data_IF_166912503355
#
_entry.id   IF_166912503355
#
_cell.length_a   1.000
_cell.length_b   1.000
_cell.length_c   1.000
_cell.angle_alpha   90.00
_cell.angle_beta   90.00
_cell.angle_gamma   90.00
#
_symmetry.space_group_name_H-M   'P 1'
#
loop_
_entity.id
_entity.type
_entity.pdbx_description
1 polymer ?
#
# COMPACT_ATOMS: atom_id res chain seq x y z
N UNK A 1 -16.76 69.83 19.44
CA UNK A 1 -16.38 69.68 18.21
C UNK A 1 -14.92 69.23 17.84
N UNK A 2 -13.86 69.93 18.45
CA UNK A 2 -12.30 69.75 18.25
C UNK A 2 -11.61 67.95 18.33
N UNK A 3 -12.35 67.49 19.47
CA UNK A 3 -11.51 66.53 19.82
C UNK A 3 -11.83 65.23 19.15
N UNK A 4 -13.12 65.43 18.46
CA UNK A 4 -13.65 64.31 17.34
C UNK A 4 -12.96 64.23 16.41
N UNK A 5 -12.37 65.64 15.61
CA UNK A 5 -11.51 65.55 14.45
C UNK A 5 -10.39 64.98 14.53
N UNK A 6 -10.04 65.24 15.65
CA UNK A 6 -8.30 64.54 15.83
C UNK A 6 -8.47 63.11 15.76
N UNK A 7 -9.46 62.56 16.43
CA UNK A 7 -9.30 60.73 16.59
C UNK A 7 -10.04 60.49 15.17
N UNK A 8 -10.60 60.98 14.66
CA UNK A 8 -11.10 60.88 13.08
C UNK A 8 -9.71 60.91 12.23
N UNK A 9 -8.92 61.77 12.28
CA UNK A 9 -7.40 61.80 11.43
C UNK A 9 -6.46 60.87 11.37
N UNK A 10 -6.85 60.71 13.07
CA UNK A 10 -5.50 59.69 13.77
C UNK A 10 -6.04 58.00 12.96
N UNK A 11 -7.40 57.99 13.08
CA UNK A 11 -7.34 56.59 12.38
C UNK A 11 -7.51 56.31 10.90
N UNK A 12 -7.73 57.29 10.12
CA UNK A 12 -7.50 57.24 8.53
C UNK A 12 -5.48 57.32 8.14
N UNK A 13 -4.49 57.90 8.99
CA UNK A 13 -3.61 57.58 9.16
C UNK A 13 -2.87 55.92 9.13
N UNK A 14 -3.60 55.36 10.09
CA UNK A 14 -3.30 54.51 11.07
C UNK A 14 -4.09 53.07 9.05
N UNK A 15 -4.84 53.25 8.64
CA UNK A 15 -5.37 52.51 7.98
C UNK A 15 -4.72 53.01 6.18
N UNK A 16 -4.30 54.71 6.49
CA UNK A 16 -3.24 54.03 5.04
C UNK A 16 -2.19 53.81 5.42
N UNK A 17 -1.27 53.69 6.40
CA UNK A 17 -0.30 53.38 6.59
C UNK A 17 -0.17 51.49 6.32
N UNK A 18 -1.13 50.97 6.79
CA UNK A 18 -1.62 49.62 6.30
C UNK A 18 -2.15 48.93 5.38
N UNK A 19 -2.09 50.15 4.42
CA UNK A 19 -2.65 49.67 3.00
C UNK A 19 -1.22 50.11 1.82
N UNK A 20 -0.56 51.33 2.44
CA UNK A 20 0.78 51.07 1.52
C UNK A 20 1.67 50.28 1.75
N UNK A 21 1.54 49.74 2.87
CA UNK A 21 2.63 48.29 3.43
C UNK A 21 1.93 46.96 2.25
N UNK A 22 1.22 46.66 1.76
CA UNK A 22 0.61 46.05 1.03
C UNK A 22 1.21 46.18 -0.12
N UNK A 23 1.81 46.94 -0.53
CA UNK A 23 2.23 47.59 -1.81
C UNK A 23 3.77 47.39 -2.19
N UNK A 24 4.60 47.32 -1.00
CA UNK A 24 5.91 47.84 -1.40
C UNK A 24 6.63 46.05 -0.72
N UNK A 25 6.19 45.37 -0.29
CA UNK A 25 7.00 43.80 0.06
C UNK A 25 5.94 42.63 -0.53
N UNK A 26 5.84 42.56 -1.67
CA UNK A 26 5.54 41.01 -2.19
C UNK A 26 6.69 40.55 -1.76
N UNK A 27 7.51 40.00 -0.93
CA UNK A 27 8.77 39.07 -0.62
C UNK A 27 7.88 37.73 -1.02
N UNK A 28 8.08 36.97 -2.25
CA UNK A 28 7.98 35.81 -2.73
C UNK A 28 7.55 35.21 -1.99
N UNK A 29 6.61 34.82 -0.87
CA UNK A 29 6.33 33.55 0.22
C UNK A 29 6.65 32.33 -1.11
N UNK A 30 7.89 31.66 -0.84
CA UNK A 30 7.93 30.07 -1.09
C UNK A 30 6.63 29.44 -1.09
N UNK A 31 6.22 28.96 -1.92
CA UNK A 31 4.91 28.33 -2.19
C UNK A 31 5.35 27.03 -1.83
N UNK A 32 4.82 26.00 -1.10
CA UNK A 32 5.27 24.23 -1.36
C UNK A 32 4.79 23.16 -2.39
N UNK A 33 4.98 24.15 -3.67
CA UNK A 33 4.61 23.61 -5.07
C UNK A 33 5.67 22.98 -5.47
N UNK A 34 6.80 23.07 -4.92
CA UNK A 34 8.16 22.28 -5.19
C UNK A 34 8.49 21.28 -4.23
N UNK A 35 8.63 20.02 -4.54
CA UNK A 35 9.38 18.93 -4.14
C UNK A 35 10.41 18.98 -4.05
N UNK A 36 10.83 18.15 -2.70
CA UNK A 36 12.19 18.43 -2.44
C UNK A 36 13.44 17.61 -3.11
N UNK A 37 14.59 18.73 -3.64
CA UNK A 37 14.87 17.58 -5.08
C UNK A 37 15.74 16.27 -4.86
N UNK A 38 15.61 15.66 -3.61
CA UNK A 38 15.64 14.24 -3.78
C UNK A 38 14.23 13.67 -3.68
N UNK A 39 13.00 14.06 -3.46
CA UNK A 39 11.55 13.68 -4.09
C UNK A 39 11.50 13.66 -5.38
N UNK A 40 11.94 15.18 -5.85
CA UNK A 40 11.58 15.37 -7.14
C UNK A 40 12.19 14.53 -8.36
N UNK A 41 13.52 14.23 -7.98
CA UNK A 41 14.27 13.03 -8.85
C UNK A 41 13.58 11.38 -8.69
N UNK A 42 13.24 11.56 -7.57
CA UNK A 42 12.22 9.88 -8.02
C UNK A 42 11.04 10.08 -8.38
N UNK A 43 9.95 11.13 -8.37
CA UNK A 43 8.92 11.69 -8.79
C UNK A 43 8.90 11.66 -10.54
N UNK A 44 10.50 12.58 -10.97
CA UNK A 44 10.57 12.65 -12.51
C UNK A 44 10.66 11.29 -12.98
N UNK A 45 10.77 10.13 -12.42
CA UNK A 45 10.18 8.84 -13.20
C UNK A 45 8.83 8.62 -13.43
N UNK A 46 7.73 9.24 -13.16
CA UNK A 46 6.31 9.03 -13.34
C UNK A 46 5.92 10.48 -14.47
N UNK A 47 6.86 11.17 -14.69
CA UNK A 47 6.56 11.93 -15.73
C UNK A 47 6.02 11.14 -17.12
N UNK A 48 6.56 10.42 -17.86
CA UNK A 48 5.91 9.80 -19.04
C UNK A 48 4.34 9.50 -18.83
N UNK A 49 3.76 9.67 -17.75
CA UNK A 49 2.43 9.32 -17.98
C UNK A 49 1.69 10.30 -18.03
N UNK A 50 1.99 11.36 -17.44
CA UNK A 50 1.46 12.28 -17.71
C UNK A 50 1.96 13.32 -18.87
N UNK A 51 0.58 14.45 -19.10
CA UNK A 51 0.60 15.42 -19.95
C UNK A 51 1.79 16.31 -18.86
N UNK A 52 2.63 17.27 -19.51
CA UNK A 52 3.53 18.25 -18.49
C UNK A 52 2.85 18.98 -18.16
N UNK A 53 1.61 19.59 -17.71
CA UNK A 53 0.77 20.64 -17.07
C UNK A 53 0.50 19.54 -15.99
N UNK A 54 -0.45 18.55 -16.23
CA UNK A 54 -1.16 17.58 -15.37
C UNK A 54 -0.20 17.07 -14.52
N UNK A 55 1.22 16.76 -14.68
CA UNK A 55 2.87 16.69 -14.15
C UNK A 55 3.14 17.76 -13.19
N UNK A 56 2.54 18.67 -13.15
CA UNK A 56 3.43 19.58 -12.75
C UNK A 56 2.08 19.69 -11.39
N UNK A 57 1.05 20.16 -11.63
CA UNK A 57 -0.22 19.84 -10.91
C UNK A 57 -0.13 18.32 -9.92
N UNK A 58 -0.11 17.51 -10.92
CA UNK A 58 0.54 15.97 -9.61
C UNK A 58 1.75 16.35 -8.28
N UNK A 59 2.53 16.64 -8.72
CA UNK A 59 3.80 16.88 -7.79
C UNK A 59 3.12 17.88 -6.63
N UNK A 60 2.60 18.90 -7.30
CA UNK A 60 2.13 19.93 -6.37
C UNK A 60 1.22 19.53 -5.26
N UNK A 61 0.42 18.53 -6.05
CA UNK A 61 -0.97 17.36 -4.88
C UNK A 61 -0.26 16.35 -4.08
N UNK A 62 0.94 15.93 -4.80
CA UNK A 62 2.08 14.83 -4.06
C UNK A 62 2.54 15.71 -2.90
N UNK A 63 3.22 16.93 -2.90
CA UNK A 63 3.66 17.45 -2.17
C UNK A 63 2.61 18.18 -0.90
N UNK A 64 1.13 18.52 -1.20
CA UNK A 64 0.69 18.39 -0.35
C UNK A 64 -0.12 17.44 0.34
N UNK A 65 -0.10 16.86 -0.32
CA UNK A 65 -0.30 15.12 0.93
C UNK A 65 0.25 14.82 1.49
N UNK A 66 1.80 15.21 1.29
CA UNK A 66 3.27 15.13 2.88
C UNK A 66 2.63 15.73 3.52
N UNK A 67 2.95 16.77 3.37
CA UNK A 67 2.74 18.45 4.23
C UNK A 67 1.08 18.57 5.01
N UNK A 68 0.03 18.12 4.43
CA UNK A 68 -0.80 17.98 4.50
C UNK A 68 -1.01 17.70 6.40
N UNK A 69 -1.54 18.18 7.45
CA UNK A 69 -1.95 17.83 8.79
C UNK A 69 -2.90 17.34 8.81
N UNK A 70 -3.73 17.84 8.35
CA UNK A 70 -5.29 17.85 8.46
C UNK A 70 -6.00 16.82 7.62
N UNK A 71 -7.45 16.65 7.72
CA UNK A 71 -8.26 15.95 6.73
C UNK A 71 -7.74 16.22 4.93
N UNK A 72 -7.19 14.95 4.23
CA UNK A 72 -6.84 14.74 3.00
C UNK A 72 -7.71 14.96 2.06
N UNK A 73 -8.68 16.15 2.04
CA UNK A 73 -9.68 16.36 1.41
C UNK A 73 -8.41 17.27 -0.03
N UNK A 74 -9.47 17.06 -1.08
CA UNK A 74 -8.04 17.71 -2.57
C UNK A 74 -7.84 19.51 -2.37
N UNK A 75 -9.21 19.86 -1.74
CA UNK A 75 -9.03 20.99 -1.18
C UNK A 75 -8.39 21.14 0.05
N UNK A 76 -8.19 20.55 1.33
CA UNK A 76 -7.51 20.75 2.13
C UNK A 76 -5.88 20.68 2.22
N UNK A 77 -5.61 19.29 0.72
CA UNK A 77 -4.43 19.26 0.51
C UNK A 77 -3.78 20.08 -0.45
N UNK A 78 -4.25 20.87 -1.08
CA UNK A 78 -4.75 22.00 -2.17
C UNK A 78 -4.08 23.53 -1.33
N UNK A 79 -4.86 23.72 -0.44
CA UNK A 79 -4.68 24.62 1.03
C UNK A 79 -2.90 24.39 1.51
N UNK A 80 -3.10 23.38 1.44
CA UNK A 80 -1.31 23.36 2.54
C UNK A 80 -0.07 23.57 1.75
N UNK A 81 -0.34 23.28 0.33
CA UNK A 81 0.85 23.66 -0.67
C UNK A 81 0.99 25.20 -0.60
N UNK A 82 -0.02 26.45 -0.10
CA UNK A 82 -0.30 27.53 -0.40
C UNK A 82 -0.22 28.02 -1.97
N UNK A 83 -0.96 27.25 -2.50
CA UNK A 83 -1.29 27.74 -3.92
C UNK A 83 -2.68 28.47 -4.14
N UNK A 84 -3.74 27.84 -3.14
CA UNK A 84 -4.88 28.23 -2.88
C UNK A 84 -5.19 29.47 -3.37
N UNK A 85 -4.38 30.52 -2.54
CA UNK A 85 -4.45 32.12 -3.18
C UNK A 85 -4.07 32.25 -4.44
N UNK A 86 -3.05 31.66 -5.26
CA UNK A 86 -2.55 31.37 -6.69
C UNK A 86 -3.43 31.19 -7.82
N UNK A 87 -4.25 30.07 -7.50
CA UNK A 87 -4.62 29.51 -8.60
C UNK A 87 -5.67 28.36 -8.16
N UNK A 88 -7.19 28.61 -8.48
CA UNK A 88 -8.24 27.97 -8.54
C UNK A 88 -8.35 26.28 -7.88
N UNK A 89 -8.79 25.91 -6.93
CA UNK A 89 -8.83 24.63 -6.70
C UNK A 89 -9.82 23.72 -7.70
N UNK A 90 -10.35 24.02 -8.59
CA UNK A 90 -10.60 23.30 -9.59
C UNK A 90 -9.35 22.75 -10.55
N UNK A 91 -8.02 23.18 -10.36
CA UNK A 91 -6.71 22.74 -11.05
C UNK A 91 -6.61 21.49 -10.39
N UNK A 92 -6.69 21.32 -9.13
CA UNK A 92 -6.51 19.97 -8.58
C UNK A 92 -7.48 19.10 -8.79
N UNK A 93 -8.86 19.38 -8.83
CA UNK A 93 -9.93 18.01 -8.76
C UNK A 93 -9.82 17.73 -10.52
N UNK A 94 -9.01 18.68 -11.05
CA UNK A 94 -8.90 18.00 -12.86
C UNK A 94 -8.24 17.24 -13.03
N UNK A 95 -6.71 17.02 -12.19
CA UNK A 95 -6.15 15.77 -12.06
C UNK A 95 -7.07 14.61 -11.89
N UNK A 96 -7.72 14.72 -11.16
CA UNK A 96 -8.52 13.54 -10.46
C UNK A 96 -9.81 13.03 -11.60
N UNK A 97 -10.41 13.99 -11.61
CA UNK A 97 -11.61 14.49 -12.44
C UNK A 97 -11.46 14.29 -14.14
N UNK A 98 -10.96 14.78 -15.03
CA UNK A 98 -10.52 15.13 -16.27
C UNK A 98 -9.52 14.51 -17.33
N UNK A 99 -8.01 14.54 -16.32
CA UNK A 99 -6.79 14.36 -16.53
C UNK A 99 -6.83 13.08 -17.58
N UNK A 100 -6.08 13.04 -18.57
CA UNK A 100 -5.55 11.17 -19.13
C UNK A 100 -4.27 11.22 -18.15
N UNK A 101 -4.70 9.65 -17.58
CA UNK A 101 -3.87 8.95 -16.61
C UNK A 101 -4.42 7.99 -16.21
N UNK A 102 -3.27 7.27 -16.16
CA UNK A 102 -3.73 5.94 -15.37
C UNK A 102 -3.06 5.41 -14.05
N UNK A 103 -3.83 4.77 -13.04
CA UNK A 103 -2.94 4.39 -11.92
C UNK A 103 -2.21 2.84 -12.23
N UNK A 104 -2.11 2.22 -13.13
CA UNK A 104 -1.89 0.83 -13.37
C UNK A 104 -0.30 1.19 -14.03
N UNK A 105 -0.16 2.46 -15.30
CA UNK A 105 1.29 2.93 -15.41
C UNK A 105 1.90 3.79 -14.21
N UNK A 106 1.45 4.37 -13.82
CA UNK A 106 2.20 4.87 -12.47
C UNK A 106 2.42 3.54 -11.54
N UNK A 107 1.48 3.09 -11.01
CA UNK A 107 1.65 1.72 -10.29
C UNK A 107 3.06 0.83 -10.90
N UNK A 108 3.04 0.79 -12.10
CA UNK A 108 4.11 -0.15 -12.76
C UNK A 108 5.37 0.80 -12.48
N UNK A 109 5.47 2.09 -12.80
CA UNK A 109 6.58 2.40 -12.56
C UNK A 109 7.31 2.98 -11.05
N UNK A 110 6.18 2.52 -10.14
CA UNK A 110 6.63 2.53 -8.61
C UNK A 110 7.33 1.18 -8.45
N UNK A 111 6.42 -0.15 -8.99
CA UNK A 111 7.13 -0.71 -8.51
C UNK A 111 8.50 -1.30 -9.40
N UNK A 112 8.58 -0.64 -10.42
CA UNK A 112 10.24 -0.66 -11.16
C UNK A 112 10.68 -0.06 -10.05
N UNK A 113 10.97 1.68 -9.62
CA UNK A 113 11.52 1.86 -8.72
C UNK A 113 11.51 1.05 -7.58
N UNK A 114 11.02 0.49 -6.73
CA UNK A 114 11.10 -0.40 -5.79
C UNK A 114 12.08 -1.53 -6.13
N UNK A 115 11.56 -1.95 -7.48
CA UNK A 115 12.22 -3.17 -7.85
C UNK A 115 14.20 -2.63 -7.66
N UNK A 116 14.41 -2.38 -8.68
CA UNK A 116 15.60 -1.26 -9.15
C UNK A 116 16.21 -0.92 -7.45
N UNK A 117 15.97 -0.46 -6.91
CA UNK A 117 16.78 -0.10 -5.41
C UNK A 117 16.49 -0.82 -3.74
N UNK A 118 15.22 -1.36 -3.82
CA UNK A 118 15.01 -1.73 -2.83
C UNK A 118 15.28 -3.31 -2.68
N UNK A 119 15.04 -4.19 -3.86
CA UNK A 119 15.50 -5.26 -4.02
C UNK A 119 16.05 -5.70 -5.81
N UNK A 120 17.04 -5.24 -5.81
CA UNK A 120 17.77 -5.20 -7.04
C UNK A 120 18.17 -7.01 -7.69
N UNK A 121 17.87 -8.15 -6.81
CA UNK A 121 18.35 -9.13 -7.24
C UNK A 121 17.05 -10.22 -5.92
N UNK A 122 17.49 -11.80 -6.54
CA UNK A 122 16.27 -12.41 -5.68
C UNK A 122 15.05 -12.86 -5.87
N UNK A 123 13.88 -13.25 -4.78
CA UNK A 123 12.79 -13.63 -4.52
C UNK A 123 11.94 -12.16 -4.56
N UNK A 124 10.99 -11.65 -4.86
CA UNK A 124 10.39 -10.53 -5.32
C UNK A 124 9.04 -11.24 -4.20
N UNK A 125 8.57 -10.86 -2.90
CA UNK A 125 7.63 -10.96 -2.43
C UNK A 125 6.14 -9.93 -2.39
N UNK A 126 5.44 -10.51 -2.62
CA UNK A 126 3.78 -9.93 -3.46
C UNK A 126 2.54 -10.77 -2.18
N UNK A 127 1.91 -9.15 -1.32
CA UNK A 127 1.07 -9.43 -0.53
C UNK A 127 -0.11 -8.88 -1.56
N UNK A 128 -1.24 -10.03 -1.34
CA UNK A 128 -3.09 -9.14 -1.70
C UNK A 128 -3.90 -9.25 -0.81
N UNK A 129 -4.56 -8.18 -0.29
CA UNK A 129 -5.57 -8.31 0.19
C UNK A 129 -6.54 -6.93 0.02
N UNK A 130 -7.81 -7.19 0.56
CA UNK A 130 -8.47 -6.16 0.33
C UNK A 130 -8.70 -5.05 1.84
N UNK A 131 -9.56 -3.72 1.59
CA UNK A 131 -9.84 -3.26 2.52
C UNK A 131 -10.90 -2.20 2.64
N UNK A 132 -11.59 -2.35 3.21
CA UNK A 132 -12.90 -1.01 3.31
C UNK A 132 -12.25 0.75 4.05
N UNK A 133 -12.25 1.32 2.48
CA UNK A 133 -12.23 2.38 3.38
C UNK A 133 -13.96 2.94 3.23
N UNK A 134 -14.19 3.57 4.26
CA UNK A 134 -15.45 3.93 5.27
C UNK A 134 -15.50 5.42 4.23
N UNK A 135 -17.04 5.45 4.30
CA UNK A 135 -17.86 6.50 3.33
C UNK A 135 -19.42 7.14 4.23
N UNK A 136 -19.68 8.50 4.48
CA UNK A 136 -20.95 8.47 5.05
C UNK A 136 -21.76 9.27 3.95
N UNK A 137 -21.10 9.60 2.72
CA UNK A 137 -21.92 9.96 1.48
C UNK A 137 -22.42 9.22 0.73
N UNK A 138 -24.12 8.67 0.51
CA UNK A 138 -24.97 8.15 -0.22
C UNK A 138 -24.63 8.49 -2.01
N UNK A 139 -23.83 9.19 -2.41
CA UNK A 139 -23.97 9.77 -3.92
C UNK A 139 -22.68 9.61 -4.20
N UNK A 140 -21.52 8.69 -3.33
CA UNK A 140 -20.64 8.15 -3.58
C UNK A 140 -20.61 6.86 -4.96
N UNK A 141 -19.84 7.47 -6.41
CA UNK A 141 -20.26 6.27 -7.25
C UNK A 141 -19.08 5.17 -6.71
N UNK A 142 -19.57 3.74 -6.67
CA UNK A 142 -19.28 2.45 -6.03
C UNK A 142 -19.22 2.51 -4.60
N UNK A 143 -20.25 3.01 -4.09
CA UNK A 143 -20.59 3.48 -2.63
C UNK A 143 -21.24 2.09 -2.03
N UNK A 144 -20.84 1.23 -1.44
CA UNK A 144 -21.90 0.04 -0.85
C UNK A 144 -21.69 -0.17 0.62
N UNK A 145 -22.16 -1.05 0.79
CA UNK A 145 -22.42 -1.77 2.30
C UNK A 145 -21.47 -3.46 2.21
N UNK A 146 -20.17 -3.62 2.94
CA UNK A 146 -19.84 -4.11 3.18
C UNK A 146 -19.31 -4.79 4.76
N UNK A 147 -18.95 -5.90 4.77
CA UNK A 147 -18.70 -6.65 6.00
C UNK A 147 -17.27 -5.72 6.69
N UNK A 148 -17.22 -5.11 7.58
CA UNK A 148 -15.87 -4.51 8.46
C UNK A 148 -15.34 -5.65 9.24
N UNK A 149 -14.44 -5.50 8.33
CA UNK A 149 -13.54 -6.90 9.14
C UNK A 149 -12.68 -6.67 10.66
N UNK A 150 -12.32 -5.31 10.49
CA UNK A 150 -11.68 -4.59 11.85
C UNK A 150 -12.87 -4.53 12.69
N UNK A 151 -13.73 -4.52 12.36
CA UNK A 151 -14.98 -3.90 13.25
C UNK A 151 -15.78 -5.38 13.89
N UNK A 152 -15.72 -6.18 12.81
CA UNK A 152 -16.00 -7.42 13.56
C UNK A 152 -15.38 -8.07 14.42
N UNK A 153 -16.22 -9.42 15.07
CA UNK A 153 -15.73 -10.41 16.02
C UNK A 153 -16.28 -11.58 15.39
N UNK A 154 -15.76 -12.76 15.77
CA UNK A 154 -16.20 -14.38 15.42
C UNK A 154 -18.37 -13.89 16.32
N UNK A 155 -18.43 -13.30 17.28
CA UNK A 155 -19.88 -13.14 17.58
C UNK A 155 -20.63 -12.27 16.97
N UNK A 156 -20.00 -11.12 16.47
CA UNK A 156 -20.67 -10.08 16.02
C UNK A 156 -20.02 -9.27 14.69
N UNK A 157 -21.14 -9.48 13.74
CA UNK A 157 -20.54 -8.96 12.24
C UNK A 157 -20.77 -7.45 12.13
N UNK A 158 -19.68 -6.92 12.37
CA UNK A 158 -20.13 -5.14 11.41
C UNK A 158 -20.65 -4.92 10.10
N UNK A 159 -21.48 -3.91 9.65
CA UNK A 159 -21.79 -3.40 8.02
C UNK A 159 -21.50 -2.04 8.30
N UNK A 160 -20.59 -1.80 7.31
CA UNK A 160 -20.44 -0.31 6.90
C UNK A 160 -20.63 -0.08 5.72
N UNK A 161 -20.91 0.91 5.32
CA UNK A 161 -20.77 2.36 3.89
C UNK A 161 -19.28 2.64 3.27
N UNK A 162 -19.19 2.39 2.38
CA UNK A 162 -17.79 2.32 1.81
C UNK A 162 -17.36 2.23 0.46
N UNK A 163 -16.13 2.08 0.11
CA UNK A 163 -15.06 1.87 -1.14
C UNK A 163 -14.24 0.21 -0.34
N UNK A 164 -15.05 -0.56 -1.29
CA UNK A 164 -13.62 -1.80 -0.96
C UNK A 164 -12.60 -1.57 -1.67
N UNK A 165 -11.49 -2.05 -1.86
CA UNK A 165 -10.30 -2.30 -2.53
C UNK A 165 -9.48 -2.89 -2.62
N UNK A 166 -9.11 -3.93 -3.51
CA UNK A 166 -8.51 -5.12 -3.35
C UNK A 166 -6.94 -4.47 -3.49
N UNK A 167 -5.78 -4.51 -3.08
CA UNK A 167 -4.34 -3.86 -3.05
C UNK A 167 -3.36 -4.86 -2.66
N UNK A 168 -2.77 -4.89 -3.71
CA UNK A 168 -1.28 -5.33 -4.36
C UNK A 168 0.03 -4.44 -3.94
N UNK A 169 0.70 -5.23 -3.22
CA UNK A 169 1.82 -4.61 -2.37
C UNK A 169 3.13 -5.53 -2.94
N UNK A 170 4.69 -4.94 -2.83
CA UNK A 170 5.66 -5.54 -2.71
C UNK A 170 5.70 -5.47 -1.10
N UNK A 171 5.87 -6.48 -0.78
CA UNK A 171 6.53 -6.75 0.55
C UNK A 171 8.40 -6.51 0.47
N UNK A 172 8.87 -5.78 1.33
CA UNK A 172 10.16 -5.36 0.91
C UNK A 172 10.34 -4.93 2.63
N UNK A 173 11.77 -6.21 2.79
CA UNK A 173 13.03 -5.83 3.95
C UNK A 173 13.57 -4.72 3.82
N UNK A 174 13.33 -3.42 5.25
CA UNK A 174 14.15 -1.97 4.66
C UNK A 174 15.61 -2.28 5.51
N UNK A 175 16.40 -1.85 4.65
CA UNK A 175 17.73 -1.60 4.82
C UNK A 175 18.39 -1.65 6.22
N UNK A 176 16.91 -0.47 7.25
CA UNK A 176 17.43 0.16 7.77
C UNK A 176 16.69 -0.63 9.08
N UNK A 177 16.17 -1.81 8.87
CA UNK A 177 14.81 -2.75 9.60
C UNK A 177 15.15 -3.78 9.20
N UNK A 178 15.83 -5.08 9.24
CA UNK A 178 15.93 -6.10 8.53
C UNK A 178 14.25 -7.25 9.57
N UNK A 179 14.12 -7.14 10.40
CA UNK A 179 13.54 -7.71 11.65
C UNK A 179 11.90 -7.91 10.87
N UNK A 180 11.48 -7.41 10.14
CA UNK A 180 10.10 -6.94 9.54
C UNK A 180 9.95 -6.53 8.40
N UNK A 181 9.10 -7.36 7.22
CA UNK A 181 8.67 -6.51 6.21
C UNK A 181 8.00 -5.32 6.30
N UNK A 182 8.01 -4.37 5.22
CA UNK A 182 6.95 -3.54 4.69
C UNK A 182 6.89 -4.01 3.46
N UNK A 183 5.32 -3.79 3.30
CA UNK A 183 4.10 -3.96 2.55
C UNK A 183 3.98 -2.27 1.93
N UNK A 184 4.40 -2.13 0.42
CA UNK A 184 4.54 -0.83 -0.45
C UNK A 184 3.46 -1.39 -1.35
N UNK A 185 2.03 -0.94 -1.24
CA UNK A 185 1.16 -0.78 -2.28
C UNK A 185 1.66 -0.64 -3.46
N UNK A 186 1.33 -1.05 -4.58
CA UNK A 186 1.95 -0.60 -5.97
C UNK A 186 0.69 -0.61 -6.98
N UNK A 187 -0.17 -1.49 -6.71
CA UNK A 187 -1.25 -1.77 -7.93
C UNK A 187 -2.59 -1.92 -6.70
N UNK A 188 -3.44 -1.51 -7.26
CA UNK A 188 -5.18 -1.61 -6.47
C UNK A 188 -6.11 -1.69 -7.74
N UNK A 189 -7.34 -2.18 -7.21
CA UNK A 189 -8.78 -2.46 -7.85
C UNK A 189 -9.85 -1.46 -7.05
N UNK A 190 -10.51 -1.01 -7.66
CA UNK A 190 -12.43 -0.59 -6.60
C UNK A 190 -13.21 -1.55 -7.16
N UNK A 191 -13.51 -2.66 -5.89
CA UNK A 191 -14.25 -3.65 -6.00
C UNK A 191 -15.74 -3.11 -6.50
N UNK A 192 -16.26 -3.28 -7.74
CA UNK A 192 -17.33 -2.70 -8.39
C UNK A 192 -18.50 -4.12 -8.19
N UNK A 193 -19.71 -3.63 -7.32
CA UNK A 193 -20.73 -5.01 -6.98
C UNK A 193 -21.73 -5.40 -8.64
N UNK A 194 -21.91 -6.43 -8.05
CA UNK A 194 -22.56 -7.23 -9.66
C UNK A 194 -23.28 -6.20 -10.28
N UNK A 195 -23.23 -6.49 -11.42
CA UNK A 195 -24.73 -5.34 -12.13
C UNK A 195 -24.16 -4.17 -12.50
N UNK A 196 -22.91 -3.80 -11.80
CA UNK A 196 -22.55 -2.62 -11.82
C UNK A 196 -20.83 -2.65 -12.90
N UNK A 197 -21.33 -1.73 -14.29
CA UNK A 197 -20.24 -2.23 -15.34
C UNK A 197 -18.67 -2.10 -14.51
N UNK A 198 -17.82 -3.15 -15.16
CA UNK A 198 -16.10 -3.21 -15.10
C UNK A 198 -16.47 -4.32 -13.76
N UNK A 199 -17.20 -5.00 -12.76
CA UNK A 199 -17.43 -5.96 -12.27
C UNK A 199 -16.84 -7.08 -12.58
N UNK A 200 -15.95 -7.49 -11.33
CA UNK A 200 -14.98 -8.52 -10.99
C UNK A 200 -15.17 -8.86 -9.48
N UNK A 201 -15.35 -10.04 -10.09
CA UNK A 201 -14.69 -10.58 -8.05
C UNK A 201 -13.28 -10.21 -8.01
N UNK A 202 -13.59 -10.10 -6.30
CA UNK A 202 -12.37 -10.08 -5.63
C UNK A 202 -10.97 -10.60 -5.89
N UNK A 203 -10.89 -12.00 -6.35
CA UNK A 203 -10.02 -12.82 -6.73
C UNK A 203 -9.72 -12.60 -7.84
N UNK A 204 -10.23 -12.23 -9.07
CA UNK A 204 -10.37 -11.86 -10.14
C UNK A 204 -10.19 -10.90 -10.33
N UNK A 205 -9.78 -9.68 -9.85
CA UNK A 205 -9.39 -8.64 -9.58
C UNK A 205 -7.86 -8.42 -9.38
N UNK A 206 -7.73 -9.57 -7.34
CA UNK A 206 -6.09 -9.52 -7.09
C UNK A 206 -5.64 -10.36 -8.28
N UNK A 207 -5.87 -11.44 -9.27
CA UNK A 207 -5.39 -12.09 -10.46
C UNK A 207 -4.84 -11.88 -11.65
N UNK A 208 -5.83 -10.13 -12.01
CA UNK A 208 -5.45 -9.38 -13.01
C UNK A 208 -4.64 -8.29 -12.45
N UNK A 209 -4.28 -7.89 -10.95
CA UNK A 209 -3.21 -6.62 -10.99
C UNK A 209 -1.48 -8.09 -10.83
N UNK A 210 -2.05 -8.79 -10.38
CA UNK A 210 -0.49 -9.97 -9.99
C UNK A 210 0.03 -10.12 -10.75
N UNK A 211 -1.15 -10.59 -12.20
CA UNK A 211 -0.57 -10.81 -14.05
C UNK A 211 -0.05 -9.58 -14.02
N UNK A 212 -0.68 -8.46 -14.30
CA UNK A 212 0.12 -6.81 -14.56
C UNK A 212 1.73 -6.96 -14.07
N UNK A 213 1.60 -7.47 -12.66
CA UNK A 213 2.87 -7.02 -11.86
C UNK A 213 4.25 -7.63 -13.01
N UNK A 214 3.72 -8.94 -12.82
CA UNK A 214 4.49 -10.04 -13.46
C UNK A 214 4.91 -10.28 -14.93
N UNK A 215 3.89 -9.43 -15.83
CA UNK A 215 4.16 -9.60 -17.18
C UNK A 215 4.86 -7.97 -17.41
N UNK A 216 4.74 -7.18 -16.79
CA UNK A 216 5.81 -5.93 -16.61
C UNK A 216 6.93 -6.05 -16.24
N UNK A 217 7.55 -7.05 -15.72
CA UNK A 217 8.47 -7.65 -15.04
C UNK A 217 9.37 -8.85 -15.46
N UNK A 218 9.45 -9.46 -16.88
CA UNK A 218 9.42 -11.01 -17.14
C UNK A 218 10.74 -11.63 -16.31
N UNK A 219 12.08 -10.31 -16.21
CA UNK A 219 13.05 -11.28 -15.69
C UNK A 219 13.11 -11.50 -14.47
N UNK A 220 12.06 -11.11 -13.42
CA UNK A 220 11.74 -10.98 -12.01
C UNK A 220 10.54 -12.57 -11.95
N UNK A 221 11.40 -12.77 -10.72
CA UNK A 221 10.70 -14.22 -9.90
C UNK A 221 8.95 -13.84 -8.86
N UNK A 222 8.17 -13.60 -9.32
CA UNK A 222 7.30 -12.93 -7.82
C UNK A 222 6.96 -14.52 -6.94
N UNK A 223 6.76 -14.24 -6.00
CA UNK A 223 6.11 -15.45 -4.55
C UNK A 223 4.88 -14.17 -4.12
N UNK A 224 3.47 -14.54 -4.47
CA UNK A 224 2.41 -14.06 -4.00
C UNK A 224 1.91 -14.61 -2.59
N UNK A 225 1.44 -13.82 -1.86
CA UNK A 225 0.57 -14.70 -1.15
C UNK A 225 -0.28 -13.77 0.10
N UNK A 226 -0.88 -14.63 -0.50
CA UNK A 226 -2.94 -14.03 -0.04
C UNK A 226 -3.67 -14.53 0.98
N UNK A 227 -4.58 -14.83 1.80
CA UNK A 227 -5.09 -15.10 2.65
C UNK A 227 -6.29 -16.36 1.80
N UNK A 228 -7.13 -16.77 2.33
CA UNK A 228 -8.00 -17.97 1.58
C UNK A 228 -8.94 -17.60 0.88
N UNK A 229 -9.11 -16.10 0.86
CA UNK A 229 -10.47 -15.70 -0.34
C UNK A 229 -9.35 -15.60 -1.57
N UNK A 230 -8.59 -15.08 -1.61
CA UNK A 230 -7.41 -15.13 -2.94
C UNK A 230 -6.76 -16.03 -3.41
N UNK A 231 -6.18 -16.85 -2.71
CA UNK A 231 -5.63 -18.51 -2.62
C UNK A 231 -6.80 -19.27 -3.55
N UNK A 232 -7.23 -18.73 -4.75
CA UNK A 232 -8.67 -20.08 -4.87
C UNK A 232 -7.73 -20.23 -6.75
N UNK A 233 -8.67 -20.74 -8.12
CA UNK A 233 -8.98 -20.99 -9.10
C UNK A 233 -8.32 -20.01 -10.01
N UNK A 234 -9.11 -18.61 -9.15
CA UNK A 234 -9.08 -17.50 -10.43
C UNK A 234 -7.85 -16.30 -10.43
N UNK A 235 -7.35 -16.55 -8.94
CA UNK A 235 -5.49 -16.65 -8.60
C UNK A 235 -4.39 -17.47 -9.47
N UNK A 236 -4.63 -18.91 -9.02
CA UNK A 236 -3.91 -20.04 -9.57
C UNK A 236 -3.93 -20.42 -10.93
N UNK A 237 -4.79 -20.70 -11.63
CA UNK A 237 -5.21 -21.04 -12.94
C UNK A 237 -4.72 -19.75 -14.54
N UNK A 238 -3.96 -20.15 -15.23
CA UNK A 238 -3.42 -19.58 -15.81
C UNK A 238 -2.25 -18.20 -15.83
N UNK A 239 -2.15 -18.49 -14.31
CA UNK A 239 -0.60 -17.26 -13.97
C UNK A 239 0.52 -17.30 -14.57
N UNK A 240 1.15 -16.38 -15.07
CA UNK A 240 2.39 -16.05 -15.29
C UNK A 240 3.61 -17.51 -14.62
N UNK A 241 4.55 -17.45 -15.78
CA UNK A 241 5.23 -18.66 -15.04
C UNK A 241 6.41 -18.32 -14.00
N UNK A 242 6.77 -16.68 -14.16
CA UNK A 242 7.03 -16.24 -13.32
C UNK A 242 6.50 -15.56 -11.95
N UNK A 243 5.18 -15.85 -11.57
CA UNK A 243 4.15 -15.93 -10.49
C UNK A 243 3.96 -17.03 -9.47
N UNK A 244 4.62 -16.94 -8.44
CA UNK A 244 4.65 -18.51 -7.74
C UNK A 244 3.11 -18.06 -6.51
N UNK A 245 2.74 -19.04 -5.93
CA UNK A 245 1.43 -18.21 -5.18
C UNK A 245 1.57 -19.49 -3.64
N UNK A 246 1.52 -18.29 -2.51
CA UNK A 246 1.50 -19.40 -1.36
C UNK A 246 0.53 -18.68 -0.41
N UNK A 247 -0.49 -19.91 0.31
CA UNK A 247 -1.84 -19.19 0.90
C UNK A 247 -2.28 -20.88 1.43
N UNK A 248 -3.53 -20.49 2.58
CA UNK A 248 -4.02 -21.21 3.12
C UNK A 248 -4.69 -22.22 2.23
N UNK A 249 -4.70 -23.19 2.49
CA UNK A 249 -5.69 -24.56 1.82
C UNK A 249 -6.18 -24.97 2.86
N UNK A 250 -8.12 -25.13 2.57
CA UNK A 250 -9.05 -25.53 3.14
C UNK A 250 -8.74 -26.76 3.85
N UNK A 251 -9.25 -27.16 4.98
CA UNK A 251 -8.72 -28.67 5.64
C UNK A 251 -10.05 -29.56 4.92
N UNK A 252 -10.31 -29.17 4.14
CA UNK A 252 -11.71 -30.18 3.69
C UNK A 252 -11.16 -29.85 2.20
N UNK A 253 -10.20 -29.65 1.85
CA UNK A 253 -9.95 -29.64 0.27
C UNK A 253 -9.37 -31.09 -0.27
N UNK A 254 -10.11 -31.06 -1.58
CA UNK A 254 -9.97 -32.28 -2.15
C UNK A 254 -8.72 -32.62 -2.66
N UNK A 255 -7.24 -33.44 -2.73
CA UNK A 255 -6.04 -33.51 -2.77
C UNK A 255 -6.10 -34.95 -3.92
N UNK A 256 -5.36 -34.90 -4.80
CA UNK A 256 -4.90 -35.93 -5.68
C UNK A 256 -3.96 -36.22 -5.90
N UNK A 257 -3.72 -37.55 -6.02
CA UNK A 257 -2.48 -38.00 -6.80
C UNK A 257 -2.11 -37.64 -8.25
N UNK A 258 -1.16 -37.92 -8.66
CA UNK A 258 -1.06 -37.31 -10.29
C UNK A 258 -1.58 -38.65 -10.81
N UNK A 259 -2.03 -38.65 -12.02
CA UNK A 259 -2.70 -39.50 -12.95
C UNK A 259 -1.71 -40.54 -13.58
N UNK A 260 -1.57 -41.73 -13.48
CA UNK A 260 -0.20 -42.62 -13.95
C UNK A 260 -0.04 -42.21 -15.59
N UNK A 261 0.91 -42.57 -15.98
CA UNK A 261 1.07 -42.26 -17.15
C UNK A 261 0.17 -43.03 -18.51
N UNK A 262 -0.39 -42.77 -19.30
CA UNK A 262 -1.04 -43.86 -19.87
C UNK A 262 -0.25 -44.54 -20.73
N UNK A 263 -1.15 -45.51 -21.06
CA UNK A 263 -0.43 -46.81 -21.39
C UNK A 263 -0.53 -47.00 -23.15
N UNK A 264 0.40 -47.34 -23.67
CA UNK A 264 0.08 -47.60 -25.00
C UNK A 264 -1.04 -48.18 -25.68
N UNK A 265 -2.16 -48.18 -26.67
CA UNK A 265 -3.23 -48.88 -26.72
C UNK A 265 -4.74 -48.59 -25.89
N UNK A 266 -4.57 -47.78 -24.74
CA UNK A 266 -5.18 -47.27 -23.73
C UNK A 266 -6.37 -46.48 -24.53
N UNK A 267 -7.28 -47.35 -23.96
CA UNK A 267 -8.99 -46.77 -25.23
C UNK A 267 -8.98 -45.71 -23.77
N UNK A 268 -10.17 -44.22 -24.79
CA UNK A 268 -10.34 -43.10 -23.71
C UNK A 268 -9.81 -42.25 -23.35
N UNK A 269 -10.45 -41.62 -23.03
CA UNK A 269 -9.32 -40.19 -22.82
C UNK A 269 -8.50 -40.30 -21.20
N UNK A 270 -7.64 -39.38 -21.68
CA UNK A 270 -6.41 -39.36 -20.29
C UNK A 270 -7.26 -39.16 -19.17
N UNK A 271 -7.04 -39.67 -18.10
CA UNK A 271 -6.83 -39.63 -16.86
C UNK A 271 -6.59 -38.12 -16.53
N UNK A 272 -7.15 -37.02 -15.91
CA UNK A 272 -7.01 -35.79 -15.56
C UNK A 272 -6.39 -35.83 -13.89
N UNK A 273 -6.93 -36.90 -13.25
CA UNK A 273 -6.24 -37.10 -11.80
C UNK A 273 -5.73 -38.41 -11.09
N UNK A 274 -4.73 -38.62 -10.99
CA UNK A 274 -5.00 -40.21 -10.07
C UNK A 274 -6.38 -40.45 -8.93
N UNK A 275 -5.79 -41.22 -7.61
CA UNK A 275 -6.56 -41.51 -6.88
C UNK A 275 -6.66 -40.10 -5.91
N UNK A 276 -7.41 -40.06 -5.33
CA UNK A 276 -8.07 -39.58 -4.08
C UNK A 276 -7.48 -39.64 -3.06
N UNK A 277 -6.46 -38.44 -2.69
CA UNK A 277 -5.52 -38.52 -1.11
C UNK A 277 -7.06 -38.28 -0.18
N UNK A 278 -6.57 -38.50 1.19
CA UNK A 278 -7.05 -37.74 2.30
C UNK A 278 -6.92 -36.15 2.50
N UNK A 279 -7.86 -35.62 2.83
CA UNK A 279 -7.77 -34.15 3.28
C UNK A 279 -6.51 -33.77 3.93
N UNK A 280 -6.59 -32.68 3.99
CA UNK A 280 -5.71 -31.82 4.95
C UNK A 280 -5.53 -31.79 6.59
N UNK A 281 -6.64 -32.13 7.07
CA UNK A 281 -7.21 -32.56 8.40
C UNK A 281 -7.07 -33.96 8.35
N UNK A 282 -7.28 -34.84 7.56
CA UNK A 282 -6.54 -36.10 8.00
C UNK A 282 -5.03 -36.41 7.72
N UNK A 283 -4.85 -35.68 6.98
CA UNK A 283 -2.75 -35.75 6.56
C UNK A 283 -2.19 -35.65 7.68
N UNK A 284 -2.65 -34.46 8.29
CA UNK A 284 -1.62 -33.77 9.71
C UNK A 284 -1.65 -34.77 10.78
N UNK A 285 -2.81 -35.79 10.84
CA UNK A 285 -2.52 -36.92 11.95
C UNK A 285 -1.96 -37.81 11.46
N UNK A 286 -2.03 -38.19 9.83
CA UNK A 286 -1.27 -39.41 9.44
C UNK A 286 0.10 -39.33 8.92
N UNK A 287 0.49 -39.49 10.86
CA UNK A 287 2.49 -39.59 10.53
C UNK A 287 2.90 -40.62 10.27
N UNK A 288 2.26 -41.76 9.82
CA UNK A 288 2.84 -43.05 9.76
C UNK A 288 2.89 -42.70 8.06
N UNK A 289 2.56 -42.56 7.20
CA UNK A 289 2.42 -42.38 6.24
C UNK A 289 3.40 -41.31 4.92
N UNK A 290 2.92 -40.20 5.94
CA UNK A 290 3.08 -38.75 5.46
C UNK A 290 4.22 -38.30 6.88
N UNK A 291 5.42 -38.56 7.09
CA UNK A 291 6.18 -38.34 8.23
C UNK A 291 6.41 -36.21 8.63
N UNK A 292 6.01 -36.58 9.76
CA UNK A 292 6.37 -34.76 10.20
C UNK A 292 7.69 -35.03 10.94
N UNK A 293 8.32 -34.09 10.49
CA UNK A 293 9.74 -33.11 10.86
C UNK A 293 9.18 -32.24 12.25
N UNK A 294 10.64 -31.89 12.78
CA UNK A 294 10.64 -30.89 14.24
C UNK A 294 11.44 -30.24 13.20
N UNK A 295 11.31 -29.47 12.73
CA UNK A 295 11.73 -28.13 12.34
C UNK A 295 11.78 -26.91 13.40
N UNK A 296 12.72 -26.23 13.35
CA UNK A 296 13.26 -25.05 14.21
C UNK A 296 13.17 -23.75 13.48
N UNK A 297 12.34 -23.03 13.44
CA UNK A 297 12.51 -21.91 12.57
C UNK A 297 12.35 -20.53 13.30
N UNK A 298 13.47 -19.25 12.47
CA UNK A 298 13.65 -18.47 13.42
C UNK A 298 12.29 -17.09 12.31
N UNK A 299 11.61 -16.65 13.17
CA UNK A 299 10.67 -15.63 13.16
C UNK A 299 11.65 -14.18 13.56
N UNK A 300 10.94 -13.47 13.18
CA UNK A 300 11.70 -12.17 13.43
C UNK A 300 11.87 -11.86 14.91
N UNK A 301 10.67 -11.94 16.14
CA UNK A 301 11.39 -12.07 17.65
C UNK A 301 11.21 -13.04 18.36
N UNK A 302 11.24 -14.20 17.85
CA UNK A 302 11.32 -15.71 18.26
C UNK A 302 11.68 -16.89 17.49
N UNK A 303 12.32 -17.51 18.07
CA UNK A 303 12.72 -18.82 17.50
C UNK A 303 11.76 -20.05 17.63
N UNK A 304 10.83 -21.37 17.34
CA UNK A 304 10.07 -21.85 17.14
C UNK A 304 10.41 -23.03 16.37
N UNK A 305 10.09 -24.67 17.23
CA UNK A 305 10.34 -25.76 16.89
C UNK A 305 8.67 -26.03 16.27
N UNK A 306 8.48 -26.38 15.19
CA UNK A 306 7.02 -26.17 14.60
C UNK A 306 7.66 -27.83 14.16
N UNK A 307 6.44 -29.02 13.81
CA UNK A 307 6.34 -30.32 13.16
C UNK A 307 5.61 -29.68 11.68
N UNK A 308 6.51 -30.13 10.78
CA UNK A 308 5.92 -30.08 9.20
C UNK A 308 6.14 -31.23 8.72
N UNK A 309 5.03 -31.31 7.93
CA UNK A 309 4.81 -32.56 7.22
C UNK A 309 4.36 -32.06 5.68
N UNK A 310 5.55 -32.01 4.59
CA UNK A 310 5.30 -31.97 3.61
C UNK A 310 4.74 -32.74 2.40
N UNK A 311 3.91 -33.00 1.76
CA UNK A 311 3.45 -33.54 0.54
C UNK A 311 3.34 -32.89 -0.88
N UNK A 312 4.04 -33.26 -1.54
CA UNK A 312 4.58 -33.01 -2.78
C UNK A 312 4.20 -33.31 -4.10
N UNK A 313 4.05 -32.95 -5.36
CA UNK A 313 3.10 -33.54 -6.20
C UNK A 313 1.71 -33.60 -6.36
N UNK A 314 1.22 -33.14 -5.46
CA UNK A 314 -0.10 -33.28 -5.54
C UNK A 314 -0.92 -32.70 -6.35
N UNK A 315 -2.02 -32.75 -6.64
CA UNK A 315 -2.97 -31.96 -7.53
C UNK A 315 -4.05 -31.99 -6.29
N UNK A 316 -4.27 -30.37 -6.40
CA UNK A 316 -5.34 -29.19 -5.79
C UNK A 316 -5.99 -29.44 -7.10
N UNK A 317 -7.20 -30.25 -7.65
CA UNK A 317 -7.64 -29.99 -9.19
C UNK A 317 -9.00 -28.76 -9.03
N UNK A 318 -9.55 -28.18 -7.95
CA UNK A 318 -9.91 -27.12 -7.60
C UNK A 318 -9.59 -26.07 -7.89
N UNK A 319 -8.36 -25.68 -7.59
CA UNK A 319 -7.57 -24.73 -7.18
C UNK A 319 -6.92 -24.86 -8.76
N UNK A 320 -5.89 -25.92 -9.02
CA UNK A 320 -5.12 -25.50 -10.14
C UNK A 320 -4.92 -26.74 -11.02
N UNK A 321 -6.39 -27.39 -11.21
CA UNK A 321 -6.18 -27.98 -12.35
C UNK A 321 -5.07 -29.42 -12.13
N UNK A 322 -4.49 -29.52 -13.30
CA UNK A 322 -3.34 -30.56 -13.58
C UNK A 322 -2.19 -30.00 -13.17
N UNK A 323 -2.26 -28.74 -12.53
CA UNK A 323 -0.53 -28.06 -12.01
C UNK A 323 -0.42 -29.26 -11.03
N UNK A 324 0.87 -29.21 -10.37
CA UNK A 324 1.21 -29.67 -9.30
C UNK A 324 1.51 -28.79 -8.71
N UNK A 325 1.19 -29.24 -6.94
CA UNK A 325 1.60 -28.08 -6.32
C UNK A 325 2.12 -29.15 -4.46
N UNK A 326 2.74 -28.57 -3.80
CA UNK A 326 2.99 -28.65 -2.69
C UNK A 326 1.76 -28.33 -1.74
N UNK A 327 1.62 -29.50 -0.62
CA UNK A 327 0.57 -29.29 0.79
C UNK A 327 1.87 -28.91 1.96
N UNK A 328 1.60 -27.73 2.81
CA UNK A 328 2.68 -27.62 3.84
C UNK A 328 2.04 -27.68 5.12
N UNK A 329 2.07 -28.87 5.92
CA UNK A 329 0.93 -29.02 7.48
C UNK A 329 2.17 -28.48 8.19
N UNK A 330 1.39 -27.69 9.20
CA UNK A 330 2.00 -26.95 10.31
C UNK A 330 1.50 -27.11 11.53
N UNK A 331 1.80 -27.67 13.02
CA UNK A 331 1.44 -27.95 13.62
C UNK A 331 2.10 -27.71 15.06
N UNK A 332 1.83 -26.79 15.79
CA UNK A 332 2.81 -26.16 17.03
C UNK A 332 2.96 -27.14 17.88
N UNK A 333 3.71 -27.80 18.56
CA UNK A 333 3.97 -29.07 19.23
C UNK A 333 3.19 -28.48 20.75
N UNK A 334 3.64 -26.91 21.18
CA UNK A 334 3.62 -26.08 22.72
C UNK A 334 1.93 -25.62 22.37
N UNK A 335 0.87 -26.12 20.95
CA UNK A 335 -0.43 -26.14 21.09
C UNK A 335 -0.75 -24.25 21.12
N UNK A 336 0.26 -23.18 21.33
CA UNK A 336 -0.07 -21.82 21.11
C UNK A 336 -0.44 -21.21 19.65
N UNK A 337 -0.19 -21.89 18.94
CA UNK A 337 -0.25 -21.65 17.33
C UNK A 337 -1.60 -22.66 16.85
N UNK A 338 -2.48 -21.98 16.13
CA UNK A 338 -3.27 -22.92 15.25
C UNK A 338 -2.31 -23.77 14.38
N UNK A 339 -3.47 -25.12 13.94
CA UNK A 339 -2.60 -25.67 12.81
C UNK A 339 -2.81 -25.11 11.93
N UNK A 340 -2.03 -25.01 10.53
CA UNK A 340 -2.31 -24.40 9.09
C UNK A 340 -2.05 -25.26 8.22
N UNK A 341 -2.79 -25.16 7.42
CA UNK A 341 -2.60 -26.15 6.04
C UNK A 341 -2.14 -24.43 5.17
N UNK A 342 -1.05 -25.41 4.04
CA UNK A 342 -0.49 -24.02 2.97
C UNK A 342 -0.56 -24.64 1.78
N UNK A 343 -0.81 -24.50 0.82
CA UNK A 343 -0.61 -24.66 -0.23
C UNK A 343 0.13 -24.06 -1.12
N UNK A 344 1.45 -24.06 -1.91
CA UNK A 344 2.28 -23.84 -2.53
C UNK A 344 2.33 -24.28 -3.57
N UNK A 345 2.08 -23.36 -4.94
CA UNK A 345 2.41 -23.51 -6.33
C UNK A 345 3.83 -24.26 -7.10
N UNK A 346 5.01 -23.93 -6.30
CA UNK A 346 6.07 -24.42 -6.54
C UNK A 346 6.52 -25.87 -5.69
N UNK A 347 6.23 -27.23 -6.19
CA UNK A 347 6.05 -28.07 -5.87
C UNK A 347 7.19 -28.51 -4.91
N UNK A 348 8.67 -27.43 -5.54
CA UNK A 348 9.90 -27.73 -4.76
C UNK A 348 10.61 -27.13 -3.84
N UNK A 349 9.65 -25.97 -3.69
CA UNK A 349 9.45 -25.00 -2.36
C UNK A 349 10.22 -25.78 -0.93
N UNK A 350 11.01 -25.21 -0.59
CA UNK A 350 11.38 -25.62 0.88
C UNK A 350 10.26 -25.39 1.99
N UNK A 351 9.96 -25.90 3.11
CA UNK A 351 8.77 -26.17 4.09
C UNK A 351 8.72 -24.35 4.59
N UNK A 352 10.29 -24.17 5.10
CA UNK A 352 10.72 -22.79 6.28
C UNK A 352 10.42 -21.96 5.36
N UNK A 353 10.94 -22.05 3.73
CA UNK A 353 10.50 -20.65 3.07
C UNK A 353 9.08 -20.29 2.72
N UNK A 354 7.94 -21.46 2.66
CA UNK A 354 6.98 -21.40 2.55
C UNK A 354 6.33 -20.61 3.60
N UNK A 355 6.80 -20.78 4.82
CA UNK A 355 5.91 -20.32 6.52
C UNK A 355 6.41 -19.34 6.14
N UNK A 356 7.68 -18.97 6.47
CA UNK A 356 8.34 -17.61 6.29
C UNK A 356 7.66 -16.52 5.32
N UNK A 357 7.54 -16.88 4.32
CA UNK A 357 6.57 -16.43 2.64
C UNK A 357 5.61 -15.87 3.62
N UNK A 358 4.51 -16.72 4.03
CA UNK A 358 3.46 -16.49 4.11
C UNK A 358 2.87 -15.76 5.40
N UNK A 359 3.62 -15.59 6.52
CA UNK A 359 4.12 -14.93 7.45
C UNK A 359 4.01 -12.96 6.83
N UNK A 360 4.85 -12.78 5.59
CA UNK A 360 4.86 -11.35 5.46
C UNK A 360 3.67 -11.29 5.15
N UNK A 361 2.15 -11.66 4.66
CA UNK A 361 1.18 -11.46 4.37
C UNK A 361 0.87 -10.60 5.25
N UNK A 362 1.18 -10.13 6.65
CA UNK A 362 0.57 -9.60 7.53
C UNK A 362 1.27 -7.88 8.00
N UNK A 363 2.37 -7.77 6.86
CA UNK A 363 2.69 -6.64 6.19
C UNK A 363 1.57 -6.00 5.76
N UNK A 364 0.55 -6.38 4.80
CA UNK A 364 -0.24 -5.18 3.92
C UNK A 364 -1.32 -4.44 4.99
N UNK A 365 -1.95 -5.04 6.29
CA UNK A 365 -2.72 -4.76 7.60
C UNK A 365 -1.57 -3.96 7.80
N UNK A 366 -0.56 -3.64 8.02
CA UNK A 366 0.01 -2.28 8.45
C UNK A 366 0.02 -1.34 7.69
N UNK A 367 0.48 -1.49 6.36
CA UNK A 367 0.48 -0.68 5.09
C UNK A 367 -1.18 0.14 5.65
N UNK A 368 -2.36 -1.07 5.72
CA UNK A 368 -3.63 -0.24 5.16
C UNK A 368 -3.62 0.20 6.64
N UNK A 369 -3.60 0.10 7.49
CA UNK A 369 -3.36 0.71 9.11
C UNK A 369 -2.68 2.16 8.71
N UNK A 370 -1.27 2.16 7.98
CA UNK A 370 -0.99 3.25 7.96
C UNK A 370 -1.53 4.60 6.83
N UNK A 371 -2.06 4.04 5.96
CA UNK A 371 -2.54 4.99 5.07
C UNK A 371 -4.04 5.31 5.61
N UNK A 372 -4.77 4.34 6.40
CA UNK A 372 -6.08 4.96 7.10
C UNK A 372 -5.56 6.55 8.13
N UNK A 373 -4.71 5.71 8.94
CA UNK A 373 -4.22 6.83 10.37
C UNK A 373 -3.32 8.28 10.17
N UNK A 374 -2.45 7.66 8.42
CA UNK A 374 -1.53 8.86 8.81
C UNK A 374 -1.65 9.80 7.18
N UNK A 375 -2.16 8.89 6.00
CA UNK A 375 -2.19 9.70 4.44
C UNK A 375 -3.65 10.05 4.65
N UNK A 376 -4.93 9.78 5.44
CA UNK A 376 -6.08 9.80 5.22
C UNK A 376 -6.52 8.95 3.81
N UNK A 377 -6.74 7.65 3.57
CA UNK A 377 -7.22 7.23 2.80
C UNK A 377 -9.04 7.19 2.87
N UNK A 378 -9.65 7.23 4.07
CA UNK A 378 -11.03 7.83 4.27
C UNK A 378 -11.22 9.16 3.87
N UNK A 379 -10.67 10.34 3.36
CA UNK A 379 -11.14 11.61 3.66
C UNK A 379 -11.24 12.19 2.19
N UNK A 380 -10.69 11.71 1.07
CA UNK A 380 -10.89 12.52 -0.06
C UNK A 380 -13.03 12.78 -0.37
N UNK A 381 -12.65 13.48 -0.27
CA UNK A 381 -14.66 14.15 -0.69
C UNK A 381 -15.40 14.02 -1.83
N UNK A 382 -15.03 12.58 -3.04
CA UNK A 382 -15.67 12.88 -4.09
C UNK A 382 -16.66 12.13 -4.47
N UNK A 383 -17.33 12.21 -5.31
CA UNK A 383 -18.39 11.74 -6.20
C UNK A 383 -18.09 10.69 -7.60
N UNK A 384 -18.38 11.54 -8.16
CA UNK A 384 -17.81 10.76 -9.70
C UNK A 384 -16.69 9.24 -9.51
N UNK A 385 -16.99 8.68 -10.93
CA UNK A 385 -16.53 7.55 -10.47
C UNK A 385 -15.07 7.61 -10.87
N UNK A 386 -14.46 8.51 -11.84
CA UNK A 386 -13.13 8.79 -12.15
C UNK A 386 -12.26 9.08 -11.05
N UNK A 387 -13.13 10.42 -9.75
CA UNK A 387 -12.34 10.67 -9.38
C UNK A 387 -12.28 10.27 -7.64
N UNK A 388 -13.26 8.84 -7.55
CA UNK A 388 -13.15 8.00 -6.73
C UNK A 388 -12.04 7.02 -6.91
N UNK A 389 -12.14 6.69 -7.66
CA UNK A 389 -10.87 5.37 -8.42
C UNK A 389 -9.21 6.29 -8.33
N UNK A 390 -9.33 7.29 -8.41
CA UNK A 390 -8.05 8.04 -8.33
C UNK A 390 -7.48 9.33 -7.24
N UNK A 391 -8.47 9.80 -6.50
CA UNK A 391 -8.31 10.65 -5.49
C UNK A 391 -7.87 9.47 -4.04
N UNK A 392 -8.23 8.69 -3.59
CA UNK A 392 -8.37 7.72 -2.64
C UNK A 392 -7.17 6.65 -2.40
N UNK A 393 -6.23 5.72 -3.65
CA UNK A 393 -5.24 5.89 -3.89
C UNK A 393 -4.04 6.40 -3.72
N UNK A 394 -4.06 7.96 -3.55
CA UNK A 394 -3.19 8.74 -3.61
C UNK A 394 -2.63 8.50 -1.89
N UNK A 395 -3.18 7.94 -1.19
CA UNK A 395 -2.52 7.52 0.06
C UNK A 395 -1.85 6.52 -0.26
N UNK A 396 -1.78 5.33 -0.92
CA UNK A 396 -1.32 4.22 -0.68
C UNK A 396 0.62 4.88 -2.30
N UNK A 397 -0.20 5.36 -2.77
CA UNK A 397 1.00 5.66 -3.61
C UNK A 397 1.71 6.91 -2.86
N UNK A 398 1.83 7.68 -2.40
CA UNK A 398 2.58 8.86 -1.06
C UNK A 398 3.39 7.95 -0.06
N UNK A 399 2.09 6.87 0.66
CA UNK A 399 3.12 5.84 1.67
C UNK A 399 4.33 5.23 1.05
N UNK A 400 3.88 4.66 0.08
CA UNK A 400 5.05 3.64 -0.77
C UNK A 400 6.25 4.32 -1.38
N UNK A 401 5.92 5.72 -1.60
CA UNK A 401 7.13 6.92 -2.05
C UNK A 401 7.39 7.45 -0.94
N UNK A 402 7.10 7.33 0.12
CA UNK A 402 7.66 7.95 1.45
C UNK A 402 8.55 7.42 2.17
N UNK A 403 8.32 6.04 2.12
CA UNK A 403 8.85 4.18 2.88
C UNK A 403 9.98 4.61 1.56
N UNK A 404 9.75 4.64 0.44
CA UNK A 404 11.17 4.18 -0.98
C UNK A 404 11.98 5.07 -0.91
N UNK A 405 11.58 6.95 -0.68
CA UNK A 405 12.31 8.20 -0.85
C UNK A 405 13.14 7.75 0.63
N UNK A 406 12.46 7.45 2.13
CA UNK A 406 13.29 7.01 2.81
C UNK A 406 14.49 6.61 2.74
N UNK A 407 14.38 5.61 2.67
CA UNK A 407 15.29 4.07 2.15
C UNK A 407 16.19 4.73 1.67
N UNK A 408 16.19 5.74 0.58
CA UNK A 408 17.36 5.91 -0.57
C UNK A 408 18.06 7.46 -0.06
N UNK A 409 17.29 8.42 0.62
CA UNK A 409 17.94 9.59 1.17
C UNK A 409 17.62 10.16 2.46
N UNK A 410 16.14 9.94 3.00
CA UNK A 410 15.77 10.24 3.85
C UNK A 410 16.61 9.62 5.31
N UNK A 411 16.98 9.06 5.50
CA UNK A 411 17.82 8.22 6.46
C UNK A 411 19.08 8.57 6.78
N UNK A 412 19.62 9.14 5.85
CA UNK A 412 21.13 10.01 5.89
C UNK A 412 20.90 11.74 6.46
N UNK A 413 19.36 12.07 6.98
CA UNK A 413 19.64 13.25 7.53
C UNK A 413 19.29 13.25 9.22
N UNK A 414 18.78 14.26 9.84
CA UNK A 414 18.30 14.48 11.37
C UNK A 414 17.31 13.21 11.27
N UNK A 415 17.62 12.36 11.90
CA UNK A 415 16.28 11.27 12.25
C UNK A 415 15.64 11.56 13.21
N UNK A 416 14.20 12.09 12.96
CA UNK A 416 13.09 12.53 13.68
C UNK A 416 12.60 10.64 14.09
N UNK A 417 13.90 10.00 14.62
CA UNK A 417 12.72 8.89 16.02
C UNK A 417 12.41 9.68 16.51
N UNK A 418 11.10 9.64 16.67
CA UNK A 418 9.95 10.82 17.93
C UNK A 418 11.08 9.75 19.23
N UNK A 419 11.79 10.95 19.70
CA UNK A 419 12.48 10.54 21.34
C UNK A 419 11.10 10.43 22.34
N UNK A 420 10.80 9.85 22.96
CA UNK A 420 9.82 9.71 24.23
C UNK A 420 10.25 9.20 25.36
N UNK A 421 10.52 10.15 26.27
CA UNK A 421 11.34 9.45 27.59
C UNK A 421 10.81 8.57 28.06
N UNK A 422 9.56 7.95 27.90
CA UNK A 422 9.61 6.36 28.89
C UNK A 422 9.43 5.46 27.49
N UNK A 423 10.28 5.11 26.38
CA UNK A 423 10.58 4.18 24.85
C UNK A 423 12.15 4.69 24.77
N UNK A 424 12.80 4.82 25.58
CA UNK A 424 14.61 4.78 24.99
C UNK A 424 14.92 4.12 24.46
N UNK A 425 14.42 2.42 23.83
CA UNK A 425 14.60 1.68 23.28
C UNK A 425 14.76 1.43 21.94
N UNK A 426 13.61 2.89 21.42
CA UNK A 426 13.39 3.04 19.87
C UNK A 426 14.84 3.69 19.37
N UNK A 427 15.33 1.94 18.20
CA UNK A 427 16.37 1.77 17.42
C UNK A 427 15.83 2.21 15.87
N UNK A 428 14.64 1.73 15.89
CA UNK A 428 14.22 1.48 14.30
C UNK A 428 13.08 2.47 13.91
N UNK A 429 13.71 2.80 12.62
CA UNK A 429 12.76 4.02 12.22
C UNK A 429 10.93 3.27 11.95
N UNK A 430 9.67 3.94 12.17
CA UNK A 430 8.52 3.66 12.00
C UNK A 430 7.86 4.12 10.79
N UNK A 431 7.11 4.07 10.30
CA UNK A 431 6.52 4.81 9.05
C UNK A 431 5.82 6.40 9.35
N UNK A 432 5.92 6.49 10.28
CA UNK A 432 5.79 8.07 10.62
C UNK A 432 7.12 8.63 11.42
N UNK A 433 8.01 7.86 11.75
CA UNK A 433 9.00 8.86 11.48
C UNK A 433 9.52 8.74 10.09
N UNK A 434 9.71 8.09 9.19
CA UNK A 434 9.93 8.40 7.45
C UNK A 434 8.78 9.50 7.02
N UNK A 435 7.59 9.35 7.15
CA UNK A 435 6.69 10.35 7.31
C UNK A 435 7.15 11.62 7.69
N UNK A 436 7.14 11.84 8.95
CA UNK A 436 8.01 12.89 9.78
C UNK A 436 9.20 13.49 9.60
N UNK A 437 9.91 12.96 8.79
CA UNK A 437 11.30 13.14 8.32
C UNK A 437 11.58 13.69 7.04
N UNK A 438 10.53 13.06 5.92
CA UNK A 438 9.91 14.03 4.61
C UNK A 438 9.65 15.00 5.00
N UNK A 439 8.51 15.20 5.82
CA UNK A 439 7.67 16.79 6.31
C UNK A 439 8.88 17.68 6.62
N UNK A 440 9.25 17.18 7.59
CA UNK A 440 10.76 17.77 8.28
C UNK A 440 11.80 18.52 7.09
N UNK A 441 12.16 17.81 6.34
CA UNK A 441 12.98 18.37 5.15
C UNK A 441 11.99 19.16 4.04
N UNK A 442 10.92 19.02 3.35
CA UNK A 442 10.26 19.50 2.97
C UNK A 442 9.68 21.20 3.59
N UNK A 443 9.92 21.16 5.00
CA UNK A 443 9.23 22.60 5.34
C UNK A 443 11.04 23.30 5.62
N UNK A 444 11.82 22.66 6.32
CA UNK A 444 13.17 23.33 5.46
C UNK A 444 13.51 23.67 4.46
N UNK A 445 13.25 22.82 3.49
CA UNK A 445 13.17 23.63 1.90
C UNK A 445 12.44 24.66 1.91
N UNK A 446 11.24 24.37 2.25
CA UNK A 446 10.17 26.05 2.31
C UNK A 446 10.82 27.35 2.92
N UNK A 447 11.50 26.90 4.06
CA UNK A 447 11.60 28.03 4.59
C UNK A 447 13.32 28.60 4.63
N UNK A 448 14.21 27.75 4.39
CA UNK A 448 16.19 28.25 3.92
C UNK A 448 15.96 28.02 2.43
N UNK A 449 15.59 27.18 1.51
CA UNK A 449 15.64 26.93 0.27
C UNK A 449 16.72 26.21 -0.07
N UNK A 450 17.30 26.04 -0.88
CA UNK A 450 18.26 24.69 -1.45
C UNK A 450 19.84 24.78 -0.69
N UNK A 451 19.83 26.24 -0.65
CA UNK A 451 21.32 26.63 0.13
C UNK A 451 21.37 26.43 1.16
N UNK A 452 20.37 25.90 2.02
CA UNK A 452 19.92 26.06 4.12
C UNK A 452 20.58 27.35 4.43
N UNK A 453 21.72 28.16 3.68
CA UNK A 453 21.83 29.52 4.51
C UNK A 453 21.13 30.52 4.63
N UNK A 454 19.91 30.46 4.09
CA UNK A 454 18.88 32.13 3.94
C UNK A 454 18.53 32.35 5.25
N UNK A 455 18.26 33.07 5.99
CA UNK A 455 17.74 33.47 7.11
C UNK A 455 16.30 33.35 6.81
N UNK A 456 15.43 32.63 7.77
CA UNK A 456 14.26 32.82 6.77
C UNK A 456 13.21 33.84 7.12
N UNK A 457 12.42 34.48 6.54
CA UNK A 457 11.28 35.47 6.28
C UNK A 457 10.57 35.56 7.83
N UNK A 458 10.77 36.54 8.40
CA UNK A 458 10.01 36.05 9.38
C UNK A 458 7.87 35.79 8.88
N UNK A 459 7.68 36.47 7.53
CA UNK A 459 6.83 35.47 7.12
C UNK A 459 6.62 34.76 6.43
N UNK A 460 7.76 33.77 6.13
CA UNK A 460 7.71 32.07 5.93
C UNK A 460 7.76 31.47 7.20
N UNK A 461 7.91 31.93 8.97
CA UNK A 461 7.98 31.42 9.30
C UNK A 461 6.57 31.28 10.14
N UNK A 462 5.64 32.84 9.88
CA UNK A 462 4.64 33.35 10.42
C UNK A 462 3.66 32.36 9.17
N UNK A 463 3.76 31.92 8.08
CA UNK A 463 3.34 30.95 7.10
C UNK A 463 3.21 29.47 7.54
N UNK A 464 4.59 28.87 7.93
CA UNK A 464 4.32 27.72 9.04
C UNK A 464 3.79 27.52 9.72
N UNK A 465 3.68 28.64 10.75
CA UNK A 465 3.18 28.23 12.00
C UNK A 465 1.91 28.64 12.02
N UNK A 466 1.23 29.24 10.75
CA UNK A 466 -0.37 29.75 10.76
C UNK A 466 -0.96 28.05 9.61
N UNK A 467 0.41 27.18 9.01
CA UNK A 467 -0.45 25.72 8.67
C UNK A 467 -0.26 25.03 9.52
N UNK A 468 0.38 25.02 10.49
CA UNK A 468 0.51 23.89 12.08
C UNK A 468 -0.28 24.34 12.73
N UNK A 469 -0.67 25.49 12.93
CA UNK A 469 -1.63 25.49 13.46
C UNK A 469 -3.36 25.28 12.89
N UNK A 470 -3.35 25.47 11.67
CA UNK A 470 -5.45 25.37 11.27
C UNK A 470 -5.05 23.89 11.35
N UNK A 471 -4.51 22.73 12.16
CA UNK A 471 -4.68 21.48 12.05
C UNK A 471 -5.39 21.55 13.65
N UNK A 472 -6.98 21.74 13.31
CA UNK A 472 -8.32 21.34 14.36
C UNK A 472 -8.79 20.18 13.90
#
# INVERSE_FOLDING_TARGET
>A
MAQRERTIARGVGILKLFNDNRAAHRTEVRSMDQLIPSLAALVESFRPVFHPQVFATFQTLLAGWVVCLGPRTISEVWQATGLAARRHHDTAYAVFHSAAWEWDDLGIVLATLILTHLIPGGVVWVVVDDTLCHKRGAKVAFGGIFLDAVLSSKTHKTFRFGLNWVVLGIAVPLPLRTDRYFCLPVLWRLYRKKGQDGYQTRPHAAAALARRLAEANPGRMFWLVGDGAYVNAALLQGRPANLQVIGPLHWKAALYERPAPRQPKQKGASRKKGDRLPNPKALIEDTATYPAELVTIAFPKQTRPLRVQVIRDVLWYRGCKTDPVAVVLVRDPAGQWRDEALVVTDPTAPAEFVILGYCRRWSVELAFFDSKQYLGLHDPRVRSERSVERAHPMAWFVGSLTILWYCLKGHEGSHVVKDRPWYTAKVTPTFTDMLGALRLQMWEYEVFGESGEETPSPECIKSLLHKMAAVA
#
